data_IF_298037216870
#
_entry.id   IF_298037216870
#
_cell.length_a   1.000
_cell.length_b   1.000
_cell.length_c   1.000
_cell.angle_alpha   90.00
_cell.angle_beta   90.00
_cell.angle_gamma   90.00
#
_symmetry.space_group_name_H-M   'P 1'
#
loop_
_entity.id
_entity.type
_entity.pdbx_description
1 polymer ?
#
# COMPACT_ATOMS: atom_id res chain seq x y z
N UNK A 1 18.06 -32.94 -5.91
CA UNK A 1 16.55 -31.36 -6.33
C UNK A 1 17.32 -30.32 -6.57
N UNK A 2 17.70 -29.48 -7.23
CA UNK A 2 18.53 -28.40 -7.62
C UNK A 2 17.02 -27.98 -7.95
N UNK A 3 17.08 -27.48 -6.69
CA UNK A 3 15.83 -26.22 -6.78
C UNK A 3 16.56 -24.74 -7.95
N UNK A 4 15.53 -25.01 -8.68
CA UNK A 4 15.41 -23.89 -10.09
C UNK A 4 15.97 -22.29 -8.48
N UNK A 5 17.40 -21.68 -9.42
CA UNK A 5 17.79 -21.10 -9.38
C UNK A 5 17.68 -19.92 -10.39
N UNK A 6 16.79 -20.23 -10.89
CA UNK A 6 16.06 -19.04 -11.99
C UNK A 6 15.21 -18.03 -10.84
N UNK A 7 15.07 -17.87 -9.49
CA UNK A 7 14.29 -17.26 -8.76
C UNK A 7 15.04 -15.84 -8.37
N UNK A 8 16.36 -16.31 -8.97
CA UNK A 8 17.33 -15.57 -8.35
C UNK A 8 17.79 -14.53 -9.64
N UNK A 9 17.70 -14.47 -10.90
CA UNK A 9 18.34 -14.18 -11.81
C UNK A 9 18.26 -12.51 -11.68
N UNK A 10 17.65 -11.88 -11.22
CA UNK A 10 17.33 -10.23 -11.10
C UNK A 10 17.80 -9.81 -9.75
N UNK A 11 18.96 -10.63 -8.95
CA UNK A 11 19.43 -10.34 -7.68
C UNK A 11 20.32 -8.91 -7.64
N UNK A 12 19.67 -7.62 -7.88
CA UNK A 12 20.09 -6.57 -7.90
C UNK A 12 18.37 -6.12 -7.01
N UNK A 13 18.85 -6.14 -6.17
CA UNK A 13 17.37 -5.43 -5.21
C UNK A 13 17.14 -4.29 -5.60
N UNK A 14 15.17 -4.20 -5.16
CA UNK A 14 14.79 -2.75 -5.74
C UNK A 14 15.52 -1.36 -5.65
N UNK A 15 15.77 -0.72 -6.04
CA UNK A 15 16.53 0.89 -5.56
C UNK A 15 16.04 1.00 -4.54
N UNK A 16 16.55 1.88 -3.90
CA UNK A 16 16.20 3.09 -3.06
C UNK A 16 15.13 3.84 -2.97
N UNK A 17 15.61 4.48 -4.09
CA UNK A 17 14.01 4.99 -5.13
C UNK A 17 12.61 4.08 -4.88
N UNK A 18 13.06 2.74 -5.62
CA UNK A 18 11.80 1.86 -5.41
C UNK A 18 10.72 1.55 -4.29
N UNK A 19 11.86 1.70 -3.53
CA UNK A 19 11.57 1.06 -1.89
C UNK A 19 10.93 2.36 -1.13
N UNK A 20 11.61 3.23 -1.57
CA UNK A 20 10.75 4.52 -0.85
C UNK A 20 9.13 4.82 -1.04
N UNK A 21 9.00 4.54 -2.41
CA UNK A 21 7.87 4.33 -3.02
C UNK A 21 6.47 3.55 -2.71
N UNK A 22 7.32 2.14 -2.55
CA UNK A 22 6.39 1.52 -1.36
C UNK A 22 6.58 1.85 -0.12
N UNK A 23 7.32 2.15 0.88
CA UNK A 23 7.09 2.78 2.34
C UNK A 23 5.97 4.13 1.99
N UNK A 24 5.94 4.88 1.32
CA UNK A 24 5.30 5.88 0.81
C UNK A 24 3.40 5.36 0.62
N UNK A 25 3.42 4.37 0.26
CA UNK A 25 2.16 3.24 0.53
C UNK A 25 1.55 2.81 1.92
N UNK A 26 2.72 2.46 2.43
CA UNK A 26 2.22 2.15 3.71
C UNK A 26 1.25 2.58 4.64
N UNK A 27 0.95 4.00 4.57
CA UNK A 27 -0.12 4.67 5.43
C UNK A 27 -1.29 4.55 4.86
N UNK A 28 -1.53 4.12 3.54
CA UNK A 28 -3.17 3.81 3.04
C UNK A 28 -3.11 2.50 3.52
N UNK A 29 -1.98 1.28 3.04
CA UNK A 29 -2.66 0.38 3.88
C UNK A 29 -3.17 0.38 5.05
N UNK A 30 -2.31 0.73 6.33
CA UNK A 30 -2.47 0.77 7.33
C UNK A 30 -4.09 1.37 7.58
N UNK A 31 -4.49 1.92 6.94
CA UNK A 31 -6.08 2.61 6.81
C UNK A 31 -6.81 1.88 6.38
N UNK A 32 -6.38 1.24 5.13
CA UNK A 32 -7.05 0.02 4.87
C UNK A 32 -7.63 -0.97 5.96
N UNK A 33 -6.71 -1.63 6.70
CA UNK A 33 -6.40 -2.27 7.53
C UNK A 33 -7.42 -1.68 8.60
N UNK A 34 -7.15 -1.01 9.26
CA UNK A 34 -8.05 0.04 9.98
C UNK A 34 -9.34 -0.02 9.54
N UNK A 35 -9.90 -0.09 8.45
CA UNK A 35 -11.25 0.40 8.01
C UNK A 35 -11.91 -1.27 7.60
N UNK A 36 -10.73 -2.47 7.51
CA UNK A 36 -11.58 -4.14 7.57
C UNK A 36 -11.86 -4.10 8.77
N UNK A 37 -10.99 -4.08 9.93
CA UNK A 37 -10.78 -3.93 11.37
C UNK A 37 -12.14 -3.54 11.81
N UNK A 38 -12.58 -2.34 11.35
CA UNK A 38 -13.91 -1.99 12.00
C UNK A 38 -14.94 -2.10 11.42
N UNK A 39 -15.00 -3.14 9.86
CA UNK A 39 -16.14 -3.98 9.67
C UNK A 39 -16.31 -4.96 10.38
N UNK A 40 -15.16 -5.85 10.23
CA UNK A 40 -15.08 -7.37 11.09
C UNK A 40 -15.50 -7.10 12.29
N UNK A 41 -15.39 -6.06 13.56
CA UNK A 41 -15.67 -5.17 14.44
C UNK A 41 -17.14 -5.66 14.41
N UNK A 42 -18.16 -4.73 13.22
CA UNK A 42 -19.24 -4.61 13.20
C UNK A 42 -20.33 -6.26 13.19
N UNK A 43 -19.51 -6.85 12.24
CA UNK A 43 -19.92 -8.00 11.90
C UNK A 43 -19.78 -9.08 13.57
N UNK A 44 -18.92 -9.07 13.87
CA UNK A 44 -18.36 -9.55 14.97
C UNK A 44 -19.80 -9.46 16.42
N UNK A 45 -19.81 -8.07 16.75
CA UNK A 45 -19.98 -7.42 17.75
C UNK A 45 -21.71 -6.81 17.24
N UNK A 46 -21.52 -6.55 16.48
CA UNK A 46 -22.97 -6.12 15.58
C UNK A 46 -23.08 -4.38 15.74
N UNK A 47 -24.30 -3.67 14.67
CA UNK A 47 -24.11 -2.12 14.88
C UNK A 47 -24.49 -1.54 15.95
N UNK A 48 -23.62 -0.61 16.43
CA UNK A 48 -23.97 -0.14 17.87
C UNK A 48 -23.17 1.54 17.55
N UNK A 49 -23.27 2.40 18.37
CA UNK A 49 -23.02 3.76 18.58
C UNK A 49 -21.29 3.44 18.13
N UNK A 50 -20.89 2.59 19.39
CA UNK A 50 -19.35 2.54 19.37
C UNK A 50 -18.77 1.95 17.68
N UNK A 51 -19.43 0.83 17.22
CA UNK A 51 -19.26 0.65 15.79
C UNK A 51 -19.15 1.89 14.67
N UNK A 52 -20.61 2.12 14.81
CA UNK A 52 -20.80 3.36 13.74
C UNK A 52 -19.80 4.39 14.14
N UNK A 53 -19.47 4.78 15.68
CA UNK A 53 -17.87 5.46 15.38
C UNK A 53 -16.48 5.23 14.46
N UNK A 54 -16.46 3.98 15.04
CA UNK A 54 -15.06 2.92 14.56
C UNK A 54 -15.20 3.20 12.53
N UNK A 55 -16.00 2.76 12.41
CA UNK A 55 -16.51 2.80 11.01
C UNK A 55 -16.06 4.56 10.51
N UNK A 56 -16.96 5.06 10.79
CA UNK A 56 -17.08 6.51 10.20
C UNK A 56 -15.23 7.47 10.22
N UNK A 57 -14.81 6.77 11.45
CA UNK A 57 -13.40 7.24 12.02
C UNK A 57 -11.83 6.50 10.67
N UNK A 58 -12.47 5.09 10.54
CA UNK A 58 -11.63 4.12 9.86
C UNK A 58 -11.87 5.13 8.24
N UNK A 59 -13.07 5.10 7.90
CA UNK A 59 -13.71 5.52 6.38
C UNK A 59 -12.83 7.11 6.30
N UNK A 60 -12.81 8.08 7.09
CA UNK A 60 -12.23 9.23 6.83
C UNK A 60 -10.53 9.06 7.14
N UNK A 61 -9.89 8.01 7.69
CA UNK A 61 -8.52 8.49 7.84
C UNK A 61 -8.19 7.10 6.17
N UNK A 62 -8.66 6.32 5.75
CA UNK A 62 -8.76 5.66 4.44
C UNK A 62 -8.82 6.65 3.25
N UNK A 63 -9.67 7.43 3.33
CA UNK A 63 -9.91 8.44 1.88
C UNK A 63 -9.06 9.55 2.52
N UNK A 64 -8.37 10.21 3.25
CA UNK A 64 -7.25 10.94 3.44
C UNK A 64 -6.08 9.81 3.15
N UNK A 65 -5.94 9.11 3.20
CA UNK A 65 -4.37 8.23 2.88
C UNK A 65 -4.36 8.03 1.49
N UNK A 66 -5.39 8.18 0.64
CA UNK A 66 -6.23 7.36 -0.63
C UNK A 66 -5.65 8.81 -1.24
N UNK A 67 -6.37 10.00 -0.72
CA UNK A 67 -6.26 11.26 -1.28
C UNK A 67 -4.22 11.32 -1.57
N UNK A 68 -3.19 11.22 -0.83
CA UNK A 68 -2.12 11.54 -0.56
C UNK A 68 -1.10 10.21 -1.37
N UNK A 69 -1.74 9.44 -1.45
CA UNK A 69 -1.25 8.62 -2.34
C UNK A 69 -1.62 9.06 -4.18
N UNK A 70 -2.75 9.34 -4.32
CA UNK A 70 -3.32 9.47 -5.52
C UNK A 70 -2.55 10.86 -5.46
N UNK A 71 -2.37 11.79 -4.65
CA UNK A 71 -1.67 13.08 -5.30
C UNK A 71 0.13 12.56 -5.71
N UNK A 72 0.48 11.86 -4.91
CA UNK A 72 1.95 11.17 -4.97
C UNK A 72 2.43 10.58 -6.45
N UNK A 73 1.06 9.64 -6.97
CA UNK A 73 0.95 8.98 -8.33
C UNK A 73 1.11 10.24 -9.28
N UNK A 74 -0.18 11.05 -8.92
CA UNK A 74 -0.11 12.51 -10.23
C UNK A 74 1.11 13.05 -10.32
N UNK A 75 2.15 13.36 -9.46
CA UNK A 75 2.86 13.88 -9.58
C UNK A 75 4.15 13.11 -10.27
N UNK A 76 3.79 11.44 -10.17
CA UNK A 76 5.26 10.99 -10.61
C UNK A 76 5.41 11.02 -11.93
N UNK A 77 6.59 11.27 -12.65
CA UNK A 77 6.50 11.02 -14.13
C UNK A 77 6.50 9.68 -14.50
N UNK A 78 6.25 8.96 -15.68
CA UNK A 78 5.55 8.26 -16.33
C UNK A 78 7.27 7.35 -15.86
N UNK A 79 7.75 6.77 -15.43
CA UNK A 79 9.20 6.26 -15.29
C UNK A 79 9.37 4.92 -15.54
N UNK A 80 8.52 3.72 -15.72
CA UNK A 80 7.93 2.49 -16.26
C UNK A 80 8.53 2.30 -17.74
N UNK A 81 8.78 3.08 -18.47
CA UNK A 81 9.42 3.10 -20.17
C UNK A 81 10.81 3.35 -20.38
N UNK A 82 11.97 3.65 -19.40
CA UNK A 82 13.17 3.78 -19.69
C UNK A 82 13.90 3.66 -18.00
N UNK A 83 14.09 2.48 -17.98
CA UNK A 83 15.32 1.96 -16.80
C UNK A 83 16.54 2.12 -17.56
N UNK A 84 17.41 3.61 -17.48
CA UNK A 84 18.87 3.62 -18.05
C UNK A 84 19.81 2.41 -17.41
N UNK A 85 19.46 1.83 -16.27
CA UNK A 85 20.30 1.38 -15.63
C UNK A 85 20.94 -0.02 -15.38
N UNK A 86 19.81 -0.83 -16.53
CA UNK A 86 20.02 -1.67 -17.09
C UNK A 86 20.87 -2.08 -18.21
N UNK A 87 21.49 -0.76 -18.88
CA UNK A 87 22.56 -1.27 -19.77
C UNK A 87 23.83 -0.72 -19.27
N UNK A 88 24.30 -1.69 -18.53
CA UNK A 88 26.05 -1.73 -18.77
C UNK A 88 26.57 -3.31 -18.56
#
# INVERSE_FOLDING_TARGET
>A
MNADLHYLDGLEGPSMAELAEIEAEMPLIEAEVEWLDAQITVLTVGFNEVTRQMVRRARRERLRAACTVLAARAARPRRYATSPDRAA
#
